data_IF_742004355050
#
_entry.id   IF_742004355050
#
_cell.length_a   1.000
_cell.length_b   1.000
_cell.length_c   1.000
_cell.angle_alpha   90.00
_cell.angle_beta   90.00
_cell.angle_gamma   90.00
#
_symmetry.space_group_name_H-M   'P 1'
#
loop_
_entity.id
_entity.type
_entity.pdbx_description
1 polymer ?
#
# COMPACT_ATOMS: atom_id res chain seq x y z
N UNK A 1 -10.71 -58.02 -22.26
CA UNK A 1 -10.75 -58.15 -20.83
C UNK A 1 -9.70 -57.28 -19.94
N UNK A 2 -8.95 -57.58 -20.18
CA UNK A 2 -7.07 -57.25 -19.76
C UNK A 2 -7.01 -55.37 -20.33
N UNK A 3 -7.20 -55.55 -22.05
CA UNK A 3 -7.07 -54.41 -22.47
C UNK A 3 -8.24 -53.42 -21.93
N UNK A 4 -9.69 -53.59 -22.00
CA UNK A 4 -10.83 -53.18 -21.39
C UNK A 4 -10.37 -52.46 -19.95
N UNK A 5 -9.76 -53.55 -19.27
CA UNK A 5 -9.58 -52.99 -17.35
C UNK A 5 -8.27 -52.04 -17.67
N UNK A 6 -7.33 -51.60 -18.49
CA UNK A 6 -6.32 -50.81 -18.99
C UNK A 6 -6.97 -49.38 -19.59
N UNK A 7 -7.77 -49.59 -20.24
CA UNK A 7 -8.24 -48.16 -20.58
C UNK A 7 -9.02 -47.66 -19.67
N UNK A 8 -9.90 -48.42 -18.46
CA UNK A 8 -10.55 -47.80 -17.69
C UNK A 8 -9.62 -47.18 -16.59
N UNK A 9 -8.63 -48.00 -16.47
CA UNK A 9 -7.54 -47.83 -15.41
C UNK A 9 -6.90 -45.99 -15.75
N UNK A 10 -6.73 -46.36 -17.11
CA UNK A 10 -6.03 -45.17 -17.69
C UNK A 10 -6.83 -43.82 -17.64
N UNK A 11 -8.10 -44.08 -18.53
CA UNK A 11 -8.85 -42.55 -18.35
C UNK A 11 -9.29 -42.02 -16.48
N UNK A 12 -9.32 -43.14 -15.49
CA UNK A 12 -9.59 -42.69 -14.39
C UNK A 12 -8.13 -41.84 -13.33
N UNK A 13 -7.04 -41.96 -13.76
CA UNK A 13 -5.84 -41.83 -13.82
C UNK A 13 -5.93 -40.36 -14.23
N UNK A 14 -6.64 -40.55 -15.66
CA UNK A 14 -6.11 -38.76 -16.64
C UNK A 14 -7.18 -37.81 -15.69
N UNK A 15 -8.44 -38.36 -15.55
CA UNK A 15 -9.42 -37.66 -14.53
C UNK A 15 -8.84 -37.03 -13.24
N UNK A 16 -8.16 -38.18 -11.99
CA UNK A 16 -7.68 -37.64 -11.34
C UNK A 16 -6.66 -36.88 -11.36
N UNK A 17 -5.62 -36.60 -12.05
CA UNK A 17 -4.93 -36.19 -12.74
C UNK A 17 -5.01 -34.35 -12.79
N UNK A 18 -5.84 -34.18 -13.57
CA UNK A 18 -6.74 -32.94 -14.55
C UNK A 18 -7.45 -32.44 -13.42
N UNK A 19 -8.14 -33.11 -12.22
CA UNK A 19 -8.60 -32.56 -10.98
C UNK A 19 -7.43 -31.85 -10.16
N UNK A 20 -6.45 -32.33 -10.06
CA UNK A 20 -5.01 -32.11 -9.00
C UNK A 20 -4.46 -31.03 -10.04
N UNK A 21 -4.35 -31.14 -10.96
CA UNK A 21 -3.66 -29.68 -11.97
C UNK A 21 -4.88 -28.37 -11.66
N UNK A 22 -5.95 -28.76 -11.61
CA UNK A 22 -6.88 -27.68 -11.30
C UNK A 22 -6.67 -26.53 -9.83
N UNK A 23 -6.88 -27.47 -9.14
CA UNK A 23 -6.70 -27.93 -7.60
C UNK A 23 -4.85 -26.83 -7.26
N UNK A 24 -4.01 -27.18 -8.18
CA UNK A 24 -2.98 -26.96 -7.75
C UNK A 24 -2.83 -25.14 -8.51
N UNK A 25 -3.13 -25.10 -9.92
CA UNK A 25 -3.72 -23.59 -10.13
C UNK A 25 -4.18 -22.55 -9.00
N UNK A 26 -5.68 -23.23 -8.83
CA UNK A 26 -6.19 -22.23 -7.84
C UNK A 26 -5.68 -22.07 -6.59
N UNK A 27 -4.72 -22.47 -5.86
CA UNK A 27 -4.12 -22.63 -5.04
C UNK A 27 -2.71 -21.62 -5.35
N UNK A 28 -2.04 -22.05 -6.23
CA UNK A 28 -0.74 -20.78 -6.50
C UNK A 28 -1.89 -19.70 -6.67
N UNK A 29 -2.99 -19.31 -7.61
CA UNK A 29 -3.29 -17.78 -7.99
C UNK A 29 -4.08 -17.49 -6.11
N UNK A 30 -4.50 -18.09 -5.59
CA UNK A 30 -4.98 -17.73 -4.18
C UNK A 30 -3.53 -17.30 -3.32
N UNK A 31 -2.55 -17.80 -3.30
CA UNK A 31 -1.04 -17.95 -2.52
C UNK A 31 -0.77 -16.45 -2.95
N UNK A 32 -0.65 -16.21 -4.46
CA UNK A 32 -0.09 -15.14 -5.14
C UNK A 32 -1.06 -13.86 -4.83
N UNK A 33 -2.30 -14.17 -4.14
CA UNK A 33 -3.30 -13.24 -3.70
C UNK A 33 -2.97 -12.75 -2.78
N UNK A 34 -2.75 -13.79 -1.82
CA UNK A 34 -2.76 -13.64 -0.25
C UNK A 34 -1.51 -12.90 -0.34
N UNK A 35 -0.30 -13.36 -0.76
CA UNK A 35 0.96 -12.69 -0.65
C UNK A 35 1.05 -11.00 -1.00
N UNK A 36 0.57 -10.96 -1.88
CA UNK A 36 0.07 -9.42 -2.79
C UNK A 36 -0.89 -8.56 -1.45
N UNK A 37 -1.65 -9.24 -0.87
CA UNK A 37 -2.13 -8.64 0.55
C UNK A 37 -1.47 -8.42 1.59
N UNK A 38 -0.60 -9.27 2.08
CA UNK A 38 0.32 -9.19 3.00
C UNK A 38 1.15 -7.84 2.43
N UNK A 39 1.84 -8.05 1.78
CA UNK A 39 2.64 -7.21 1.32
C UNK A 39 2.05 -5.43 1.24
N UNK A 40 0.64 -5.14 1.05
CA UNK A 40 0.27 -4.28 1.03
C UNK A 40 -0.11 -3.72 2.68
N UNK A 41 -0.44 -4.63 3.14
CA UNK A 41 -0.74 -4.50 5.12
C UNK A 41 0.56 -4.28 4.97
N UNK A 42 1.48 -4.94 4.69
CA UNK A 42 3.11 -4.73 5.70
C UNK A 42 3.68 -2.84 5.11
N UNK A 43 3.15 -2.33 3.85
CA UNK A 43 3.40 -1.15 3.73
C UNK A 43 2.57 -0.44 4.38
N UNK A 44 1.48 -0.36 4.63
CA UNK A 44 0.19 0.58 5.25
C UNK A 44 0.93 0.21 6.61
N UNK A 45 1.20 -0.76 7.77
CA UNK A 45 2.06 -0.97 8.61
C UNK A 45 3.50 0.24 8.91
N UNK A 46 3.90 -0.15 7.93
CA UNK A 46 5.04 0.47 7.84
C UNK A 46 5.18 2.56 7.79
N UNK A 47 4.25 3.01 6.81
CA UNK A 47 3.63 4.51 6.63
C UNK A 47 2.63 4.82 7.65
N UNK A 48 2.02 3.74 8.45
CA UNK A 48 1.50 4.12 9.41
C UNK A 48 2.33 4.22 10.98
N UNK A 49 3.12 3.45 10.72
CA UNK A 49 4.27 3.76 12.32
C UNK A 49 5.44 5.09 11.67
N UNK A 50 5.40 5.18 11.03
CA UNK A 50 6.24 6.26 10.36
C UNK A 50 6.14 7.59 10.95
N UNK A 51 4.33 7.19 10.63
CA UNK A 51 3.38 8.47 10.79
C UNK A 51 3.27 8.94 12.47
N UNK A 52 3.40 7.26 12.98
CA UNK A 52 3.39 7.69 14.66
C UNK A 52 4.76 8.35 15.34
N UNK A 53 5.49 7.81 14.69
CA UNK A 53 7.08 8.44 14.91
C UNK A 53 6.99 9.98 14.75
N UNK A 54 6.60 10.64 13.80
CA UNK A 54 6.31 11.68 13.27
C UNK A 54 5.75 12.58 14.49
N UNK A 55 4.52 12.01 14.71
CA UNK A 55 3.62 12.53 15.41
C UNK A 55 4.04 12.96 17.14
N UNK A 56 4.84 12.09 17.48
CA UNK A 56 6.08 11.97 18.50
C UNK A 56 7.08 12.66 18.45
N UNK A 57 7.12 13.25 17.61
CA UNK A 57 8.80 14.30 17.86
C UNK A 57 8.51 15.49 17.85
N UNK A 58 8.75 15.98 18.37
CA UNK A 58 8.41 17.35 18.78
C UNK A 58 9.20 18.45 17.90
N UNK A 59 9.95 18.01 17.61
CA UNK A 59 10.51 18.91 16.29
C UNK A 59 10.03 19.13 15.05
N UNK A 60 9.58 17.61 14.54
CA UNK A 60 8.27 17.36 13.67
C UNK A 60 7.04 18.31 13.60
N UNK A 61 6.55 18.58 14.88
CA UNK A 61 5.36 18.73 15.56
C UNK A 61 5.75 20.67 15.46
N UNK A 62 6.82 20.85 15.74
CA UNK A 62 7.15 22.45 16.33
C UNK A 62 7.07 22.78 14.87
N UNK A 63 8.04 22.01 13.96
CA UNK A 63 7.90 22.79 12.18
C UNK A 63 6.65 22.71 11.24
N UNK A 64 5.70 21.51 11.54
CA UNK A 64 4.36 22.02 11.13
C UNK A 64 3.47 22.98 12.00
N UNK A 65 3.88 23.15 13.23
CA UNK A 65 3.38 24.50 13.62
C UNK A 65 3.46 26.30 12.98
N UNK A 66 4.58 25.67 12.67
CA UNK A 66 5.63 26.82 12.62
C UNK A 66 4.99 26.69 10.75
N UNK A 67 4.72 25.88 9.79
CA UNK A 67 5.01 25.97 8.44
C UNK A 67 3.18 26.25 7.95
N UNK A 68 2.48 25.46 8.55
CA UNK A 68 0.89 25.95 8.51
C UNK A 68 -0.14 26.28 9.01
N UNK A 69 0.78 26.82 10.39
CA UNK A 69 -0.03 27.66 11.28
C UNK A 69 0.34 28.83 11.90
N UNK A 70 1.66 28.92 10.82
CA UNK A 70 2.51 30.62 11.18
C UNK A 70 2.52 30.43 12.75
N UNK A 71 3.07 29.76 14.15
CA UNK A 71 2.66 29.72 15.22
C UNK A 71 4.83 29.85 15.48
N UNK A 72 4.66 30.83 16.46
CA UNK A 72 6.04 31.16 16.97
C UNK A 72 6.10 31.95 18.02
N UNK A 73 7.37 31.10 18.89
CA UNK A 73 7.52 31.59 20.00
C UNK A 73 7.54 33.33 20.69
N UNK A 74 7.92 33.66 21.80
CA UNK A 74 8.26 34.73 22.38
C UNK A 74 9.05 35.49 21.74
N UNK A 75 9.29 36.34 21.10
CA UNK A 75 10.44 37.40 20.37
C UNK A 75 10.84 36.71 18.70
N UNK A 76 10.10 36.06 18.44
CA UNK A 76 9.90 35.46 16.86
C UNK A 76 9.25 36.64 15.74
N UNK A 77 9.93 36.67 14.99
CA UNK A 77 9.21 37.99 13.92
C UNK A 77 8.34 36.39 12.72
N UNK A 78 7.17 36.26 12.55
CA UNK A 78 6.65 35.79 10.97
C UNK A 78 7.00 36.87 9.53
N UNK A 79 8.05 36.42 8.84
CA UNK A 79 7.75 37.03 7.51
C UNK A 79 6.93 35.66 6.39
N UNK A 80 5.44 36.81 6.43
CA UNK A 80 4.87 36.04 4.91
C UNK A 80 5.51 36.41 3.81
N UNK A 81 6.19 34.99 3.02
CA UNK A 81 6.52 35.61 1.50
C UNK A 81 5.47 35.48 0.84
N UNK A 82 4.70 35.88 -0.03
CA UNK A 82 3.63 36.27 -1.01
C UNK A 82 3.81 35.28 -2.19
N UNK A 83 2.87 34.31 -2.17
CA UNK A 83 3.37 33.23 -3.28
C UNK A 83 2.97 33.94 -4.40
N UNK A 84 3.85 32.97 -5.67
CA UNK A 84 3.56 33.60 -7.19
C UNK A 84 2.32 33.85 -7.55
N UNK A 85 1.16 33.22 -6.84
CA UNK A 85 -0.39 33.21 -7.11
C UNK A 85 -0.97 34.35 -6.87
N UNK A 86 -0.40 35.23 -5.33
CA UNK A 86 -0.74 35.70 -5.05
C UNK A 86 -0.90 37.42 -5.43
N UNK A 87 0.44 37.29 -5.92
CA UNK A 87 1.36 38.45 -6.85
C UNK A 87 -0.07 39.04 -8.09
N UNK A 88 -0.66 38.16 -8.51
CA UNK A 88 -1.81 38.12 -9.44
C UNK A 88 -2.97 39.35 -9.15
N UNK A 89 -3.27 39.35 -7.55
CA UNK A 89 -4.69 40.27 -7.75
C UNK A 89 -3.75 41.71 -7.28
N UNK A 90 -2.80 41.86 -6.72
CA UNK A 90 -2.46 43.12 -6.30
C UNK A 90 -1.98 44.35 -7.84
N UNK A 91 -1.67 43.95 -8.71
CA UNK A 91 -1.22 44.24 -9.95
C UNK A 91 -2.33 45.24 -10.91
N UNK A 92 -4.00 44.83 -10.72
CA UNK A 92 -5.14 45.20 -11.48
C UNK A 92 -6.13 46.39 -10.61
N UNK A 93 -5.40 47.07 -9.54
CA UNK A 93 -6.28 48.06 -9.49
C UNK A 93 -5.45 49.21 -9.61
#
# INVERSE_FOLDING_TARGET
MLAAVIVVVSGGLVYVYSQQVSLLHAKETEKVELDKKALAVAQDQKELKSTINKLHDDDYIAKLARSEYFLSEKGEIIFNIPEENDKKKESSN
#
